data_IF_242116774394
#
_entry.id   IF_242116774394
#
_cell.length_a   1.000
_cell.length_b   1.000
_cell.length_c   1.000
_cell.angle_alpha   90.00
_cell.angle_beta   90.00
_cell.angle_gamma   90.00
#
_symmetry.space_group_name_H-M   'P 1'
#
loop_
_entity.id
_entity.type
_entity.pdbx_description
1 polymer ?
#
# COMPACT_ATOMS: atom_id res chain seq x y z
N UNK A 1 -68.64 11.07 -18.32
CA UNK A 1 -68.16 12.63 -17.60
C UNK A 1 -66.96 11.74 -16.57
N UNK A 2 -66.06 11.18 -16.75
CA UNK A 2 -64.76 11.96 -16.87
C UNK A 2 -63.63 11.12 -17.84
N UNK A 3 -63.25 11.73 -19.26
CA UNK A 3 -62.10 11.48 -19.59
C UNK A 3 -60.80 11.71 -18.66
N UNK A 4 -59.88 10.89 -18.18
CA UNK A 4 -58.70 11.18 -17.69
C UNK A 4 -57.86 10.99 -18.43
N UNK A 5 -57.23 12.10 -18.98
CA UNK A 5 -56.08 12.37 -19.74
C UNK A 5 -55.10 11.50 -19.62
N UNK A 6 -54.68 10.82 -20.47
CA UNK A 6 -52.98 10.19 -20.70
C UNK A 6 -52.77 10.60 -21.09
N UNK A 7 -51.19 11.25 -20.40
CA UNK A 7 -50.23 12.47 -20.92
C UNK A 7 -49.19 11.35 -21.27
N UNK A 8 -49.24 11.27 -22.16
CA UNK A 8 -47.92 10.94 -23.15
C UNK A 8 -46.61 11.66 -23.33
N UNK A 9 -45.62 11.80 -22.37
CA UNK A 9 -44.69 12.45 -22.47
C UNK A 9 -43.92 11.69 -23.80
N UNK A 10 -43.67 11.72 -24.41
CA UNK A 10 -42.96 11.57 -25.29
C UNK A 10 -41.64 11.84 -25.48
N UNK A 11 -40.54 12.28 -24.48
CA UNK A 11 -39.74 13.02 -24.93
C UNK A 11 -38.57 12.39 -25.95
N UNK A 12 -38.69 12.76 -26.76
CA UNK A 12 -37.79 11.85 -28.29
C UNK A 12 -36.07 12.61 -27.93
N UNK A 13 -35.89 12.70 -26.76
CA UNK A 13 -34.66 13.38 -26.58
C UNK A 13 -33.89 12.38 -25.04
N UNK A 14 -32.99 11.60 -25.02
CA UNK A 14 -32.52 10.85 -24.04
C UNK A 14 -32.05 11.64 -22.74
N UNK A 15 -32.89 11.32 -21.58
CA UNK A 15 -32.85 12.46 -20.18
C UNK A 15 -31.71 12.09 -19.75
N UNK A 16 -31.08 11.15 -19.94
CA UNK A 16 -29.32 10.52 -19.28
C UNK A 16 -28.87 9.65 -19.62
N UNK A 17 -27.31 10.20 -19.55
CA UNK A 17 -26.17 8.82 -20.15
C UNK A 17 -25.67 8.43 -18.72
N UNK A 18 -25.39 7.17 -19.03
CA UNK A 18 -24.54 6.49 -17.56
C UNK A 18 -23.62 4.88 -18.37
N UNK A 19 -22.95 4.89 -17.14
CA UNK A 19 -21.54 3.88 -17.84
C UNK A 19 -21.03 3.59 -16.45
N UNK A 20 -20.97 2.52 -16.70
CA UNK A 20 -19.96 1.52 -15.48
C UNK A 20 -18.57 1.90 -15.96
N UNK A 21 -17.70 2.88 -14.78
CA UNK A 21 -16.12 2.70 -15.11
C UNK A 21 -15.41 1.51 -14.38
N UNK A 22 -14.23 1.48 -14.26
CA UNK A 22 -13.33 0.49 -13.32
C UNK A 22 -11.99 0.99 -13.67
N UNK A 23 -11.72 2.20 -12.24
CA UNK A 23 -10.50 2.49 -11.96
C UNK A 23 -9.94 1.24 -10.85
N UNK A 24 -8.37 1.28 -10.87
CA UNK A 24 -7.90 0.31 -10.30
C UNK A 24 -8.61 -0.85 -9.07
N UNK A 25 -9.61 -1.85 -10.16
CA UNK A 25 -10.21 -2.67 -9.44
C UNK A 25 -11.55 -2.12 -8.84
N UNK A 26 -11.89 -0.87 -9.08
CA UNK A 26 -13.19 -0.37 -8.09
C UNK A 26 -14.06 0.04 -9.08
N UNK A 27 -15.33 -0.27 -9.33
CA UNK A 27 -16.26 -0.01 -9.86
C UNK A 27 -17.50 1.23 -9.71
N UNK A 28 -17.30 2.45 -10.35
CA UNK A 28 -17.71 3.71 -10.18
C UNK A 28 -19.13 3.80 -11.64
N UNK A 29 -19.88 4.17 -10.95
CA UNK A 29 -21.02 4.93 -11.86
C UNK A 29 -21.02 5.82 -11.82
N UNK A 30 -21.07 6.42 -13.41
CA UNK A 30 -21.17 7.69 -13.92
C UNK A 30 -22.19 7.92 -14.66
N UNK A 31 -23.10 8.99 -14.16
CA UNK A 31 -24.74 9.44 -14.75
C UNK A 31 -24.61 11.09 -15.17
N UNK A 32 -24.70 11.27 -16.27
CA UNK A 32 -25.28 12.44 -16.75
C UNK A 32 -26.69 12.65 -17.14
N UNK A 33 -27.06 13.65 -16.24
CA UNK A 33 -28.52 13.99 -16.93
C UNK A 33 -28.95 15.31 -17.11
N UNK A 34 -29.90 15.69 -17.74
CA UNK A 34 -30.53 17.27 -18.17
C UNK A 34 -31.46 17.65 -16.84
N UNK A 35 -31.47 18.72 -16.11
CA UNK A 35 -32.20 19.15 -14.96
C UNK A 35 -33.35 20.12 -15.47
N UNK A 36 -33.67 19.87 -16.76
CA UNK A 36 -34.72 20.35 -17.92
C UNK A 36 -34.79 21.98 -18.06
N UNK A 37 -35.34 22.47 -18.99
CA UNK A 37 -34.93 23.89 -19.89
C UNK A 37 -35.33 24.71 -19.10
N UNK A 38 -36.18 24.75 -17.68
CA UNK A 38 -35.93 26.04 -16.83
C UNK A 38 -34.72 26.38 -15.99
N UNK A 39 -34.33 24.59 -15.30
CA UNK A 39 -32.82 25.04 -14.94
C UNK A 39 -31.80 25.28 -15.90
N UNK A 40 -32.00 24.72 -17.21
CA UNK A 40 -30.81 24.79 -18.13
C UNK A 40 -29.74 24.10 -17.66
N UNK A 41 -29.47 23.15 -17.62
CA UNK A 41 -28.01 22.66 -16.60
C UNK A 41 -27.93 21.25 -16.92
N UNK A 42 -26.64 20.86 -16.83
CA UNK A 42 -26.63 19.36 -17.16
C UNK A 42 -25.92 19.04 -16.06
N UNK A 43 -26.10 17.77 -15.31
CA UNK A 43 -25.28 17.49 -13.98
C UNK A 43 -24.66 16.41 -14.07
N UNK A 44 -23.38 16.25 -14.20
CA UNK A 44 -22.20 14.61 -14.17
C UNK A 44 -22.58 14.34 -12.75
N UNK A 45 -22.27 13.01 -12.33
CA UNK A 45 -22.35 12.59 -10.89
C UNK A 45 -21.82 11.50 -11.43
N UNK A 46 -20.54 10.99 -10.43
CA UNK A 46 -19.65 10.00 -10.44
C UNK A 46 -19.97 9.45 -8.96
N UNK A 47 -20.83 7.99 -8.45
CA UNK A 47 -21.07 7.45 -7.51
C UNK A 47 -20.00 6.06 -7.62
N UNK A 48 -19.70 6.00 -5.72
CA UNK A 48 -19.42 4.74 -5.44
C UNK A 48 -20.13 4.38 -4.04
N UNK A 49 -20.76 3.01 -4.41
CA UNK A 49 -21.60 2.55 -3.54
C UNK A 49 -22.82 3.24 -3.24
N UNK A 50 -23.19 4.43 -4.81
CA UNK A 50 -24.07 4.60 -3.80
C UNK A 50 -24.03 6.22 -3.51
N UNK A 51 -22.42 6.78 -2.87
CA UNK A 51 -22.29 8.35 -2.35
C UNK A 51 -21.75 9.04 -3.16
N UNK A 52 -22.17 9.91 -3.81
CA UNK A 52 -21.64 10.95 -4.95
C UNK A 52 -19.84 11.43 -4.45
N UNK A 53 -19.13 10.54 -5.51
CA UNK A 53 -17.42 10.77 -4.87
C UNK A 53 -16.89 12.21 -5.63
N UNK A 54 -17.77 12.79 -6.87
CA UNK A 54 -17.15 13.73 -7.93
C UNK A 54 -18.67 14.70 -8.59
N UNK A 55 -18.64 15.17 -8.44
CA UNK A 55 -19.80 16.29 -9.61
C UNK A 55 -19.46 17.28 -10.21
N UNK A 56 -20.00 17.86 -11.30
CA UNK A 56 -19.91 18.85 -12.65
C UNK A 56 -20.75 19.12 -12.83
N UNK A 57 -20.79 20.06 -13.33
CA UNK A 57 -22.11 21.20 -13.76
C UNK A 57 -22.24 21.91 -14.84
N UNK A 58 -22.62 21.96 -15.99
CA UNK A 58 -22.55 23.15 -16.69
C UNK A 58 -24.11 23.27 -17.09
N UNK A 59 -23.99 25.05 -17.99
CA UNK A 59 -24.82 25.64 -18.19
C UNK A 59 -24.98 25.63 -19.83
N UNK A 60 -26.20 25.40 -20.10
CA UNK A 60 -26.41 25.20 -21.72
C UNK A 60 -27.64 26.46 -22.41
N UNK A 61 -28.01 27.47 -20.92
CA UNK A 61 -29.38 28.38 -21.62
C UNK A 61 -29.17 28.97 -22.75
N UNK A 62 -27.79 29.44 -23.51
CA UNK A 62 -27.93 29.61 -24.96
C UNK A 62 -28.11 28.82 -25.98
N UNK A 63 -28.21 27.66 -25.80
CA UNK A 63 -28.70 26.60 -26.83
C UNK A 63 -29.79 26.68 -26.71
N UNK A 64 -30.71 26.92 -25.86
CA UNK A 64 -32.47 26.81 -26.08
C UNK A 64 -33.18 27.87 -26.91
N UNK A 65 -32.58 28.72 -27.47
CA UNK A 65 -33.13 29.56 -28.57
C UNK A 65 -32.70 29.26 -30.16
N UNK A 66 -31.95 27.77 -29.93
CA UNK A 66 -31.15 27.64 -31.16
C UNK A 66 -32.03 26.66 -32.16
N UNK A 67 -32.37 26.62 -33.33
CA UNK A 67 -32.65 25.52 -34.35
C UNK A 67 -31.91 24.36 -33.67
N UNK A 68 -32.41 22.88 -33.68
CA UNK A 68 -32.20 21.78 -33.37
C UNK A 68 -31.73 21.61 -31.88
N UNK A 69 -31.91 22.37 -31.41
CA UNK A 69 -32.07 22.18 -29.73
C UNK A 69 -31.61 21.35 -29.12
N UNK A 70 -32.39 19.93 -29.69
CA UNK A 70 -32.63 18.88 -28.79
C UNK A 70 -31.34 17.92 -28.96
N UNK A 71 -30.83 17.81 -30.44
CA UNK A 71 -29.78 17.53 -30.86
C UNK A 71 -28.73 18.02 -30.53
N UNK A 72 -28.40 19.25 -30.21
CA UNK A 72 -27.02 20.35 -29.37
C UNK A 72 -27.45 19.64 -28.23
N UNK A 73 -28.55 19.51 -27.51
CA UNK A 73 -28.24 19.25 -26.05
C UNK A 73 -27.68 17.82 -26.34
N UNK A 74 -27.90 16.87 -27.03
CA UNK A 74 -28.05 15.78 -26.91
C UNK A 74 -26.14 15.20 -26.97
N UNK A 75 -25.59 15.65 -27.78
CA UNK A 75 -24.85 16.04 -28.32
C UNK A 75 -23.84 16.87 -26.96
N UNK A 76 -24.05 17.89 -26.57
CA UNK A 76 -23.73 18.70 -25.32
C UNK A 76 -23.24 17.23 -24.00
N UNK A 77 -24.44 16.78 -23.69
CA UNK A 77 -24.55 15.80 -22.82
C UNK A 77 -23.51 14.84 -23.39
N UNK A 78 -23.72 13.93 -23.98
CA UNK A 78 -22.41 13.19 -24.44
C UNK A 78 -21.02 13.63 -24.14
N UNK A 79 -21.10 14.57 -24.73
CA UNK A 79 -19.14 15.16 -24.58
C UNK A 79 -19.09 15.61 -22.99
N UNK A 80 -20.12 15.89 -22.05
CA UNK A 80 -19.64 16.03 -21.10
C UNK A 80 -19.75 15.06 -20.07
N UNK A 81 -20.67 13.90 -20.60
CA UNK A 81 -20.13 12.27 -19.88
C UNK A 81 -18.85 12.07 -20.18
N UNK A 82 -18.30 11.75 -21.51
CA UNK A 82 -17.38 11.30 -21.62
C UNK A 82 -16.08 12.19 -21.08
N UNK A 83 -16.55 13.58 -21.44
CA UNK A 83 -14.93 14.30 -20.69
C UNK A 83 -15.08 14.05 -19.14
N UNK A 84 -16.04 13.87 -18.49
CA UNK A 84 -16.30 13.80 -16.77
C UNK A 84 -15.54 12.24 -16.42
N UNK A 85 -15.58 11.37 -17.45
CA UNK A 85 -14.96 10.13 -17.21
C UNK A 85 -13.35 10.09 -17.50
N UNK A 86 -12.90 10.36 -18.23
CA UNK A 86 -11.80 10.86 -18.75
C UNK A 86 -10.93 12.05 -17.63
N UNK A 87 -11.52 13.03 -17.27
CA UNK A 87 -11.12 13.83 -16.14
C UNK A 87 -11.37 12.80 -14.55
N UNK A 88 -12.32 12.55 -14.59
CA UNK A 88 -12.34 11.70 -13.12
C UNK A 88 -11.20 10.40 -12.86
N UNK A 89 -11.11 9.37 -14.18
CA UNK A 89 -10.26 8.29 -14.37
C UNK A 89 -8.68 9.15 -14.48
N UNK A 90 -8.03 10.36 -15.09
CA UNK A 90 -7.25 10.75 -14.71
C UNK A 90 -7.04 11.67 -13.55
N UNK A 91 -7.43 11.96 -13.25
CA UNK A 91 -7.47 12.40 -11.39
C UNK A 91 -7.22 11.54 -10.37
N UNK A 92 -7.93 10.36 -10.69
CA UNK A 92 -7.90 9.06 -9.58
C UNK A 92 -5.92 8.83 -10.26
N UNK A 93 -5.87 8.47 -11.06
CA UNK A 93 -4.27 8.26 -11.46
C UNK A 93 -3.63 9.24 -11.39
N UNK A 94 -3.64 10.43 -11.04
CA UNK A 94 -2.69 11.70 -10.58
C UNK A 94 -3.12 11.55 -8.76
N UNK A 95 -4.08 10.73 -8.20
CA UNK A 95 -4.02 11.20 -6.80
C UNK A 95 -4.00 10.16 -6.29
N UNK A 96 -3.79 8.67 -7.04
CA UNK A 96 -3.20 7.36 -6.35
C UNK A 96 -1.79 7.80 -6.49
N UNK A 97 -0.98 8.12 -5.65
CA UNK A 97 0.34 7.81 -5.32
C UNK A 97 0.98 6.24 -5.73
N UNK A 98 2.01 6.40 -6.17
CA UNK A 98 2.14 5.17 -6.80
C UNK A 98 2.89 4.23 -5.39
N UNK A 99 2.83 3.23 -6.13
CA UNK A 99 3.64 1.99 -5.10
C UNK A 99 5.54 2.53 -4.75
N UNK A 100 5.97 3.04 -6.13
CA UNK A 100 7.42 3.22 -5.80
C UNK A 100 7.20 4.96 -4.87
N UNK A 101 6.53 5.57 -4.82
CA UNK A 101 6.38 7.15 -3.98
C UNK A 101 6.47 6.46 -2.60
N UNK A 102 5.67 5.41 -2.15
CA UNK A 102 5.50 5.53 -1.00
C UNK A 102 6.73 4.68 -0.53
N UNK A 103 7.25 3.63 -1.10
CA UNK A 103 8.57 3.24 -1.24
C UNK A 103 9.37 4.54 -1.03
N UNK A 104 10.20 4.99 -1.88
CA UNK A 104 11.09 6.12 -1.19
C UNK A 104 10.67 7.01 -0.19
N UNK A 105 9.19 7.54 -0.14
CA UNK A 105 9.17 8.13 1.06
C UNK A 105 9.19 7.31 2.27
N UNK A 106 8.83 6.22 2.60
CA UNK A 106 9.63 5.50 4.27
C UNK A 106 10.96 5.15 3.94
N UNK A 107 11.11 5.05 2.53
CA UNK A 107 13.43 4.93 2.68
C UNK A 107 14.05 6.11 3.29
N UNK A 108 13.43 7.42 2.73
CA UNK A 108 13.84 8.84 3.62
C UNK A 108 14.09 9.24 4.47
N UNK A 109 12.60 8.51 5.65
CA UNK A 109 12.36 8.38 6.42
C UNK A 109 13.03 8.25 7.63
N UNK A 110 13.25 6.22 6.85
CA UNK A 110 13.94 5.75 7.72
C UNK A 110 15.59 5.95 7.47
N UNK A 111 16.08 6.55 6.58
CA UNK A 111 17.46 7.54 6.60
C UNK A 111 17.82 8.68 7.60
N UNK A 112 16.47 9.01 7.91
CA UNK A 112 16.64 10.41 8.51
C UNK A 112 16.40 9.48 10.04
N UNK A 113 15.94 8.83 10.41
CA UNK A 113 15.99 7.74 11.82
C UNK A 113 14.68 7.87 12.00
N UNK A 114 13.75 8.10 11.12
CA UNK A 114 12.12 8.34 11.48
C UNK A 114 11.54 7.58 11.44
N UNK A 115 11.27 6.41 12.66
CA UNK A 115 11.08 4.84 12.16
C UNK A 115 9.65 5.18 12.61
N UNK A 116 8.93 6.11 13.08
CA UNK A 116 7.26 6.51 13.54
C UNK A 116 6.59 6.68 12.18
N UNK A 117 7.43 7.61 12.01
CA UNK A 117 6.43 8.01 10.49
C UNK A 117 6.91 7.27 9.33
N UNK A 118 7.72 6.28 9.36
CA UNK A 118 8.18 5.48 8.19
C UNK A 118 7.55 4.34 8.38
N UNK A 119 6.87 3.84 9.66
CA UNK A 119 5.64 2.67 9.83
C UNK A 119 4.15 3.36 9.06
N UNK A 120 4.13 4.97 9.79
CA UNK A 120 3.06 5.23 9.65
C UNK A 120 2.60 5.07 7.32
N UNK A 121 3.55 5.70 7.05
CA UNK A 121 3.31 5.46 5.58
C UNK A 121 3.15 4.24 4.96
N UNK A 122 3.74 3.17 5.71
CA UNK A 122 3.98 1.63 5.29
C UNK A 122 2.12 0.84 5.57
N UNK A 123 1.31 1.54 6.57
CA UNK A 123 0.35 1.36 7.12
C UNK A 123 -0.42 1.96 5.62
N UNK A 124 -0.61 3.46 5.59
CA UNK A 124 -1.12 3.82 3.97
C UNK A 124 -0.94 3.01 2.90
N UNK A 125 -0.06 2.33 2.50
CA UNK A 125 0.64 1.90 1.20
C UNK A 125 -0.11 0.45 1.38
N UNK A 126 0.10 -0.11 2.70
CA UNK A 126 -0.67 -1.76 2.61
C UNK A 126 -2.16 -1.28 2.76
N UNK A 127 -2.82 -0.44 2.94
CA UNK A 127 -4.24 0.00 2.71
C UNK A 127 -4.15 -0.53 1.55
N UNK A 128 -3.72 -0.29 0.26
CA UNK A 128 -3.54 0.40 -0.88
C UNK A 128 -2.95 -1.31 -1.63
N UNK A 129 -1.75 -1.57 -0.65
CA UNK A 129 -1.33 -2.80 -1.92
C UNK A 129 -0.85 -3.60 -0.66
N UNK A 130 -1.87 -4.43 0.17
CA UNK A 130 -2.07 -5.69 0.96
C UNK A 130 -1.24 -6.53 0.97
N UNK A 131 -0.91 -7.02 -0.05
CA UNK A 131 0.02 -8.53 -0.53
C UNK A 131 1.08 -8.16 -0.83
N UNK A 132 1.35 -6.72 -0.74
CA UNK A 132 3.37 -6.39 -1.35
C UNK A 132 3.84 -7.07 -0.82
N UNK A 133 4.99 -8.21 -1.01
CA UNK A 133 5.77 -8.56 -0.55
C UNK A 133 7.09 -7.67 0.71
N UNK A 134 7.48 -6.56 -0.50
CA UNK A 134 8.94 -5.62 0.19
C UNK A 134 7.71 -4.75 1.24
N UNK A 135 6.32 -4.33 0.52
CA UNK A 135 6.00 -3.38 2.06
C UNK A 135 5.47 -4.23 3.04
N UNK A 136 5.05 -5.52 3.14
CA UNK A 136 4.80 -6.35 4.29
C UNK A 136 6.14 -6.37 5.08
N UNK A 137 7.58 -6.95 4.36
CA UNK A 137 8.91 -6.86 4.96
C UNK A 137 9.44 -6.05 5.96
N UNK A 138 9.05 -4.68 5.15
CA UNK A 138 9.51 -3.15 6.40
C UNK A 138 8.56 -3.01 7.05
N UNK A 139 7.17 -3.10 6.87
CA UNK A 139 6.25 -3.02 7.97
C UNK A 139 6.38 -4.03 9.11
N UNK A 140 6.65 -5.24 8.77
CA UNK A 140 7.23 -6.07 9.89
C UNK A 140 7.57 -6.07 10.70
N UNK A 141 9.25 -5.25 9.93
CA UNK A 141 9.74 -4.72 10.98
C UNK A 141 9.96 -3.54 11.42
N UNK A 142 9.68 -2.51 11.15
CA UNK A 142 8.94 -1.41 11.81
C UNK A 142 7.98 -1.79 13.21
N UNK A 143 7.08 -2.55 12.88
CA UNK A 143 6.54 -2.61 13.69
C UNK A 143 6.68 -3.45 15.00
N UNK A 144 7.65 -4.17 15.08
CA UNK A 144 8.44 -5.32 15.88
C UNK A 144 9.29 -3.70 16.57
N UNK A 145 10.25 -3.24 15.68
CA UNK A 145 11.28 -2.21 16.52
C UNK A 145 10.33 -1.05 17.43
N UNK A 146 9.76 -0.40 16.10
CA UNK A 146 9.14 0.75 16.76
C UNK A 146 7.68 0.55 17.53
N UNK A 147 6.70 0.25 17.19
CA UNK A 147 5.54 -0.29 18.11
C UNK A 147 6.01 -1.45 19.37
N UNK A 148 7.23 -2.36 18.96
CA UNK A 148 7.68 -3.11 20.41
C UNK A 148 6.58 -4.44 20.13
N UNK A 149 6.49 -4.24 19.06
CA UNK A 149 5.07 -5.98 18.94
C UNK A 149 6.00 -6.96 18.25
N UNK A 150 6.88 -7.66 18.21
CA UNK A 150 8.11 -8.29 18.37
C UNK A 150 7.52 -9.54 17.35
N UNK A 151 6.48 -10.16 18.08
CA UNK A 151 6.08 -11.10 18.22
C UNK A 151 5.75 -11.30 16.62
N UNK A 152 4.34 -10.03 16.72
CA UNK A 152 3.73 -9.93 14.96
C UNK A 152 4.63 -9.39 14.22
N UNK A 153 5.41 -8.73 14.27
CA UNK A 153 6.37 -8.28 13.12
C UNK A 153 7.27 -9.11 12.85
N UNK A 154 7.56 -10.30 13.61
CA UNK A 154 8.29 -11.50 12.69
C UNK A 154 7.33 -12.16 12.12
N UNK A 155 6.00 -12.54 12.26
CA UNK A 155 4.98 -13.46 11.76
C UNK A 155 4.57 -12.75 10.57
N UNK A 156 4.27 -11.14 10.53
CA UNK A 156 4.50 -10.66 8.79
C UNK A 156 5.73 -10.40 8.25
N UNK A 157 6.70 -10.61 8.72
CA UNK A 157 8.04 -10.78 8.04
C UNK A 157 7.79 -11.69 7.31
N UNK A 158 7.28 -13.47 7.49
CA UNK A 158 7.57 -14.17 7.26
C UNK A 158 6.78 -14.49 6.46
N UNK A 159 5.27 -14.00 6.79
CA UNK A 159 4.49 -13.68 5.41
C UNK A 159 4.81 -13.31 4.15
N UNK A 160 5.65 -12.38 4.39
CA UNK A 160 6.22 -11.57 3.70
C UNK A 160 7.17 -12.27 2.45
N UNK A 161 7.80 -13.01 2.90
CA UNK A 161 8.67 -13.83 2.19
C UNK A 161 8.21 -15.12 1.92
N UNK A 162 6.91 -15.48 2.26
CA UNK A 162 5.95 -16.44 1.68
C UNK A 162 5.09 -16.13 0.54
N UNK A 163 4.95 -14.29 0.42
CA UNK A 163 4.30 -14.01 -1.12
C UNK A 163 5.24 -14.10 -1.58
N UNK A 164 6.55 -13.27 -1.53
CA UNK A 164 7.29 -13.50 -2.64
C UNK A 164 7.86 -14.52 -3.50
N UNK A 165 7.96 -15.57 -2.81
CA UNK A 165 8.02 -17.07 -3.43
C UNK A 165 6.84 -17.57 -4.30
N UNK A 166 6.12 -16.83 -3.83
CA UNK A 166 4.97 -17.17 -5.11
C UNK A 166 4.46 -15.94 -6.44
N UNK A 167 5.03 -15.00 -5.95
CA UNK A 167 4.33 -13.52 -6.49
C UNK A 167 5.61 -12.98 -7.50
N UNK A 168 6.87 -13.26 -6.96
CA UNK A 168 8.06 -12.70 -7.84
C UNK A 168 8.56 -13.41 -8.75
N UNK A 169 8.90 -13.22 -10.41
CA UNK A 169 9.54 -13.82 -11.65
C UNK A 169 11.04 -14.31 -10.96
N UNK A 170 11.15 -15.64 -11.52
CA UNK A 170 12.93 -15.75 -11.62
C UNK A 170 13.44 -15.05 -11.94
N UNK A 171 14.73 -14.86 -11.38
CA UNK A 171 15.66 -13.76 -11.54
C UNK A 171 15.47 -12.66 -10.37
N UNK A 172 14.53 -12.45 -9.78
CA UNK A 172 14.49 -11.30 -8.57
C UNK A 172 15.14 -11.93 -7.20
N UNK A 173 15.81 -12.99 -7.33
CA UNK A 173 16.71 -13.11 -5.93
C UNK A 173 17.49 -11.82 -5.38
N UNK A 174 17.78 -11.24 -6.30
CA UNK A 174 18.50 -9.99 -5.59
C UNK A 174 17.79 -8.84 -4.50
N UNK A 175 16.40 -9.46 -4.47
CA UNK A 175 15.80 -8.92 -3.74
C UNK A 175 15.90 -9.15 -1.96
N UNK A 176 16.01 -10.47 -2.12
CA UNK A 176 15.81 -11.41 -1.05
C UNK A 176 16.61 -11.12 0.76
N UNK A 177 17.66 -10.67 0.48
CA UNK A 177 18.61 -10.47 1.37
C UNK A 177 17.83 -9.53 2.14
N UNK A 178 17.27 -8.39 1.66
CA UNK A 178 16.71 -7.23 2.34
C UNK A 178 15.72 -8.03 3.62
N UNK A 179 14.89 -8.91 2.92
CA UNK A 179 14.20 -9.30 3.82
C UNK A 179 14.03 -10.45 4.99
N UNK A 180 15.18 -10.84 4.77
CA UNK A 180 15.97 -11.77 5.98
C UNK A 180 16.89 -10.67 6.53
N UNK A 181 17.08 -9.60 6.21
CA UNK A 181 17.74 -8.34 6.90
C UNK A 181 16.82 -7.96 8.50
N UNK A 182 15.65 -8.04 7.52
CA UNK A 182 14.08 -7.05 8.09
C UNK A 182 13.45 -8.46 9.17
N UNK A 183 13.71 -9.65 8.71
CA UNK A 183 13.20 -10.55 9.79
C UNK A 183 14.11 -11.03 10.79
N UNK A 184 15.50 -10.85 10.87
CA UNK A 184 16.77 -10.89 11.29
C UNK A 184 16.29 -9.78 12.79
N UNK A 185 16.25 -8.46 11.83
CA UNK A 185 16.00 -7.11 13.19
C UNK A 185 14.59 -7.52 13.55
N UNK A 186 13.54 -8.32 13.12
CA UNK A 186 12.49 -8.43 13.91
C UNK A 186 12.71 -9.89 14.85
N UNK A 187 13.74 -10.39 14.65
CA UNK A 187 13.87 -11.67 15.57
C UNK A 187 14.76 -11.01 17.09
N UNK A 188 15.50 -10.15 16.46
CA UNK A 188 16.57 -9.44 17.36
C UNK A 188 15.48 -8.71 18.82
N UNK A 189 14.76 -7.74 18.16
CA UNK A 189 13.63 -7.18 18.97
C UNK A 189 13.02 -8.14 19.47
N UNK A 190 12.98 -9.40 18.96
CA UNK A 190 11.88 -10.51 20.36
C UNK A 190 12.87 -11.37 20.71
N UNK A 191 13.62 -10.86 21.16
CA UNK A 191 14.97 -11.16 21.64
C UNK A 191 15.00 -13.46 21.07
N UNK A 192 15.20 -13.37 19.94
CA UNK A 192 14.98 -14.51 19.36
C UNK A 192 16.17 -14.65 18.82
N UNK A 193 17.46 -14.56 19.28
CA UNK A 193 18.79 -14.24 18.43
C UNK A 193 19.36 -15.47 18.29
N UNK A 194 18.70 -16.64 18.23
CA UNK A 194 19.53 -17.62 17.37
C UNK A 194 18.79 -17.66 15.57
N UNK A 195 17.59 -17.43 15.77
CA UNK A 195 16.99 -17.29 14.52
C UNK A 195 17.20 -15.93 14.01
N UNK A 196 17.41 -14.88 14.35
CA UNK A 196 18.07 -13.85 14.14
C UNK A 196 19.22 -14.00 13.10
N UNK A 197 20.02 -14.48 13.70
CA UNK A 197 21.74 -15.54 13.21
C UNK A 197 21.15 -15.85 11.92
N UNK A 198 20.36 -16.56 11.92
CA UNK A 198 19.41 -17.69 10.94
C UNK A 198 19.53 -17.13 9.88
N UNK A 199 18.02 -16.29 10.23
CA UNK A 199 18.02 -14.90 9.16
C UNK A 199 18.98 -14.63 8.28
N UNK A 200 19.51 -13.98 9.17
CA UNK A 200 21.18 -12.72 8.46
C UNK A 200 21.77 -13.91 7.40
N UNK A 201 22.19 -15.26 8.45
CA UNK A 201 23.23 -15.56 7.45
C UNK A 201 22.27 -15.96 5.98
N UNK A 202 20.80 -17.05 6.31
CA UNK A 202 20.07 -17.09 5.15
C UNK A 202 20.42 -15.88 3.86
N UNK A 203 20.10 -14.73 4.15
CA UNK A 203 20.16 -13.47 3.39
C UNK A 203 22.20 -13.48 2.74
N UNK A 204 22.74 -13.75 3.82
CA UNK A 204 24.24 -13.88 3.05
C UNK A 204 24.43 -15.29 1.97
N UNK A 205 23.67 -16.34 2.17
CA UNK A 205 23.98 -17.17 0.89
C UNK A 205 23.57 -16.47 -0.55
N UNK A 206 22.53 -15.45 0.03
CA UNK A 206 22.39 -14.71 -1.46
C UNK A 206 23.03 -13.85 -1.92
N UNK A 207 23.15 -12.91 -0.46
CA UNK A 207 24.38 -11.73 -1.20
C UNK A 207 25.55 -11.69 0.26
N UNK A 208 27.19 -12.83 -0.54
CA UNK A 208 27.68 -12.87 1.07
C UNK A 208 28.85 -11.41 0.86
N UNK A 209 28.14 -10.41 -0.04
CA UNK A 209 28.78 -8.69 0.14
C UNK A 209 27.96 -7.79 1.22
N UNK A 210 26.52 -7.95 1.41
CA UNK A 210 25.39 -7.84 2.40
C UNK A 210 26.27 -6.31 3.25
N UNK A 211 26.67 -5.50 2.78
CA UNK A 211 26.97 -4.55 3.97
C UNK A 211 25.98 -4.24 5.16
N UNK A 212 24.56 -4.08 5.06
CA UNK A 212 23.80 -3.84 6.05
C UNK A 212 23.61 -5.22 7.20
N UNK A 213 23.92 -6.38 6.02
CA UNK A 213 23.66 -8.23 6.94
C UNK A 213 24.99 -7.98 7.81
N UNK A 214 25.35 -7.63 7.45
CA UNK A 214 27.16 -7.96 8.12
C UNK A 214 27.42 -6.90 9.35
N UNK A 215 27.04 -5.53 9.20
CA UNK A 215 27.11 -4.82 10.00
C UNK A 215 25.75 -5.37 11.07
N UNK A 216 24.83 -5.83 10.83
CA UNK A 216 23.95 -6.38 11.84
C UNK A 216 24.26 -7.02 12.40
N UNK A 217 25.09 -8.18 11.83
CA UNK A 217 25.64 -9.16 12.81
C UNK A 217 27.05 -8.89 13.66
N UNK A 218 27.40 -7.70 13.15
CA UNK A 218 28.93 -7.24 14.02
C UNK A 218 28.19 -6.32 14.98
N UNK A 219 27.20 -6.06 14.77
CA UNK A 219 26.48 -4.90 15.82
C UNK A 219 26.59 -6.02 17.28
N UNK A 220 25.60 -7.48 16.92
CA UNK A 220 25.38 -8.52 17.85
C UNK A 220 26.42 -8.76 18.85
N UNK A 221 27.45 -8.50 17.69
CA UNK A 221 28.88 -9.06 18.98
C UNK A 221 29.36 -10.58 18.81
N UNK A 222 30.80 -11.09 18.90
CA UNK A 222 30.70 -12.53 18.51
C UNK A 222 30.70 -13.00 19.84
N UNK A 223 30.16 -14.02 19.77
CA UNK A 223 30.00 -14.71 21.31
C UNK A 223 31.40 -15.23 21.80
N UNK A 224 32.04 -15.21 22.93
CA UNK A 224 33.15 -15.39 23.28
C UNK A 224 33.34 -16.54 23.73
N UNK A 225 34.32 -17.42 23.51
CA UNK A 225 35.11 -18.81 23.38
C UNK A 225 34.93 -19.46 24.83
N UNK A 226 33.71 -20.49 25.09
CA UNK A 226 34.01 -21.54 26.30
C UNK A 226 35.30 -20.99 27.15
N UNK A 227 35.26 -20.80 28.45
CA UNK A 227 36.50 -20.68 29.34
C UNK A 227 36.77 -22.14 29.70
N UNK A 228 36.29 -22.91 29.51
CA UNK A 228 37.01 -24.36 29.42
C UNK A 228 36.50 -25.01 28.12
N UNK A 229 37.18 -25.04 27.51
CA UNK A 229 36.84 -25.78 26.02
C UNK A 229 36.32 -26.76 25.80
N UNK A 230 36.71 -27.90 26.35
CA UNK A 230 36.05 -29.37 26.25
C UNK A 230 34.85 -29.33 26.76
N UNK A 231 34.53 -28.40 27.99
CA UNK A 231 32.79 -28.71 28.64
C UNK A 231 32.02 -27.78 27.41
N UNK A 232 30.48 -28.64 27.20
CA UNK A 232 29.57 -28.04 26.49
C UNK A 232 29.54 -26.59 27.24
N UNK A 233 28.96 -25.42 26.25
CA UNK A 233 28.08 -24.42 26.73
C UNK A 233 27.18 -24.26 27.80
N UNK A 234 26.36 -25.08 27.69
CA UNK A 234 25.49 -25.80 29.17
C UNK A 234 25.92 -25.99 30.31
N UNK A 235 27.14 -26.68 30.14
CA UNK A 235 27.91 -27.10 31.54
C UNK A 235 27.85 -26.15 32.73
N UNK A 236 27.44 -26.22 34.00
CA UNK A 236 27.53 -25.56 35.46
C UNK A 236 28.56 -24.47 35.54
N UNK A 237 29.27 -25.26 35.46
CA UNK A 237 30.96 -25.19 35.32
C UNK A 237 31.52 -24.01 33.82
N UNK A 238 31.25 -24.40 33.39
CA UNK A 238 31.23 -23.09 31.92
C UNK A 238 30.42 -21.69 32.37
N UNK A 239 29.27 -22.11 32.51
CA UNK A 239 28.79 -20.83 33.08
C UNK A 239 28.60 -20.11 34.12
N UNK A 240 29.25 -20.83 35.35
CA UNK A 240 29.80 -19.94 36.24
C UNK A 240 31.20 -19.43 36.01
N UNK A 241 31.98 -19.68 35.33
CA UNK A 241 33.27 -19.55 35.03
C UNK A 241 32.61 -18.24 34.19
N UNK A 242 32.46 -18.33 33.02
CA UNK A 242 31.89 -17.86 32.01
C UNK A 242 31.25 -16.10 32.66
N UNK A 243 30.23 -16.44 33.72
CA UNK A 243 29.53 -14.78 34.48
C UNK A 243 30.61 -14.84 35.10
N UNK A 244 31.54 -15.23 36.33
CA UNK A 244 32.96 -14.39 36.76
C UNK A 244 33.66 -13.57 36.16
N UNK A 245 33.88 -13.88 34.54
CA UNK A 245 34.95 -13.68 33.81
C UNK A 245 34.08 -12.53 33.05
N UNK A 246 32.65 -12.56 33.29
CA UNK A 246 31.88 -11.21 32.44
C UNK A 246 31.80 -10.25 33.14
N UNK A 247 32.04 -10.09 34.64
CA UNK A 247 32.03 -9.41 35.81
C UNK A 247 33.63 -8.55 35.89
N UNK A 248 34.48 -9.12 35.53
CA UNK A 248 35.92 -9.14 35.71
C UNK A 248 36.46 -8.05 34.39
N UNK A 249 35.37 -8.28 32.50
CA UNK A 249 35.79 -8.03 32.00
C UNK A 249 34.44 -6.93 31.13
N UNK A 250 34.07 -6.10 32.08
CA UNK A 250 33.17 -5.46 32.23
C UNK A 250 33.93 -3.62 32.11
N UNK A 251 34.07 -2.84 31.55
CA UNK A 251 34.57 -1.65 31.79
C UNK A 251 34.05 -0.69 32.64
#
# INVERSE_FOLDING_TARGET
>A
MDSKSKINIVSNVPTEYSSNIKVDNITYHVQTEDMGKKTSKIVSRVFLKGEIVFSKKADYAHLTKLKNYGDKLKSLMERQHNSTIDYFVAERSIKDKLKSEYFDEFQMLLRRGNGASALNVLKIALDKYPDDPFLLSYYGCLMAIVENKAKEGVKICLTAIKQLDKSMPFGSEFFYPAFYLNLGRAHLKNNNRKEAVNALQTGLSIDSSNHDILWELKKMGERKKPVVPFLTRNNPINKYIGKLRSKVTKP
#
